data_IF_263795380064
#
_entry.id   IF_263795380064
#
_cell.length_a   1.000
_cell.length_b   1.000
_cell.length_c   1.000
_cell.angle_alpha   90.00
_cell.angle_beta   90.00
_cell.angle_gamma   90.00
#
_symmetry.space_group_name_H-M   'P 1'
#
loop_
_entity.id
_entity.type
_entity.pdbx_description
1 polymer ?
#
# COMPACT_ATOMS: atom_id res chain seq x y z
N UNK A 1 -33.96 63.59 -7.03
CA UNK A 1 -32.46 63.36 -8.53
C UNK A 1 -32.48 64.72 -8.70
N UNK A 2 -30.70 64.99 -9.28
CA UNK A 2 -30.31 64.05 -9.58
C UNK A 2 -29.75 63.11 -8.67
N UNK A 3 -28.86 62.20 -8.77
CA UNK A 3 -27.61 61.78 -9.65
C UNK A 3 -26.55 62.95 -9.46
N UNK A 4 -24.98 62.28 -9.60
CA UNK A 4 -24.36 61.03 -10.02
C UNK A 4 -23.54 60.71 -8.57
N UNK A 5 -22.71 59.77 -8.48
CA UNK A 5 -22.15 58.72 -9.29
C UNK A 5 -21.49 57.58 -8.87
N UNK A 6 -20.62 56.80 -9.00
CA UNK A 6 -19.91 55.66 -8.60
C UNK A 6 -18.43 55.48 -8.73
N UNK A 7 -17.50 54.94 -7.78
CA UNK A 7 -16.80 53.70 -8.60
C UNK A 7 -16.45 52.70 -7.38
N UNK A 8 -16.16 51.49 -8.54
CA UNK A 8 -15.10 50.18 -7.42
C UNK A 8 -14.01 49.81 -8.19
N UNK A 9 -12.86 49.69 -7.52
CA UNK A 9 -12.26 49.40 -7.84
C UNK A 9 -10.93 48.25 -6.61
N UNK A 10 -10.76 47.29 -6.84
CA UNK A 10 -10.18 45.83 -6.28
C UNK A 10 -8.58 46.43 -6.70
N UNK A 11 -7.71 45.68 -5.71
CA UNK A 11 -6.76 44.78 -5.46
C UNK A 11 -6.38 44.76 -4.57
N UNK A 12 -5.59 43.11 -4.35
CA UNK A 12 -5.03 42.55 -3.59
C UNK A 12 -4.23 41.15 -4.46
N UNK A 13 -3.08 41.65 -5.09
CA UNK A 13 -1.66 40.80 -4.03
C UNK A 13 -0.86 41.50 -4.16
N UNK A 14 0.87 40.78 -3.64
CA UNK A 14 1.46 39.81 -3.31
C UNK A 14 2.12 39.46 -2.18
N UNK A 15 2.58 38.01 -1.61
CA UNK A 15 3.29 37.46 -1.51
C UNK A 15 4.91 38.74 -1.20
N UNK A 16 5.74 37.84 -0.21
CA UNK A 16 6.74 36.80 -0.52
C UNK A 16 7.83 36.61 1.21
N UNK A 17 8.08 35.50 1.39
CA UNK A 17 9.55 35.35 2.19
C UNK A 17 9.83 35.49 3.21
N UNK A 18 10.24 34.76 4.42
CA UNK A 18 11.59 34.67 5.10
C UNK A 18 11.99 33.50 5.63
N UNK A 19 12.76 33.54 4.46
CA UNK A 19 14.05 32.14 4.05
C UNK A 19 14.43 32.34 5.47
N UNK A 20 14.96 31.25 6.40
CA UNK A 20 16.46 30.66 7.20
C UNK A 20 16.59 29.26 7.45
N UNK A 21 17.22 29.80 6.18
CA UNK A 21 18.84 28.51 5.92
C UNK A 21 18.91 27.53 7.72
N UNK A 22 19.40 26.42 7.61
CA UNK A 22 20.81 25.65 8.06
C UNK A 22 20.57 24.16 7.90
N UNK A 23 21.52 23.43 7.24
CA UNK A 23 22.27 23.61 6.63
C UNK A 23 22.93 22.09 5.99
N UNK A 24 23.79 22.28 4.78
CA UNK A 24 23.94 21.01 3.68
C UNK A 24 25.66 20.67 4.90
N UNK A 25 26.26 19.68 5.15
CA UNK A 25 27.40 18.75 5.01
C UNK A 25 27.37 17.17 5.00
N UNK A 26 28.02 16.29 4.40
CA UNK A 26 29.12 16.33 3.62
C UNK A 26 30.43 16.67 4.65
N UNK A 27 31.55 15.52 5.13
CA UNK A 27 32.22 15.46 5.57
C UNK A 27 32.16 14.08 5.96
N UNK A 28 33.27 13.18 5.24
CA UNK A 28 34.00 12.67 4.67
C UNK A 28 34.30 11.46 4.11
N UNK A 29 34.67 11.14 2.82
CA UNK A 29 35.65 10.05 2.96
C UNK A 29 37.09 9.86 3.30
N UNK A 30 37.57 9.08 3.75
CA UNK A 30 39.21 8.55 3.98
C UNK A 30 39.27 7.23 4.36
N UNK A 31 39.96 6.84 3.33
CA UNK A 31 40.46 5.13 2.64
C UNK A 31 41.73 5.21 3.33
N UNK A 32 41.81 4.36 3.86
CA UNK A 32 43.48 3.59 3.97
C UNK A 32 43.42 2.22 4.41
N UNK A 33 43.51 1.02 3.60
CA UNK A 33 43.52 -0.33 3.23
C UNK A 33 44.43 -0.88 4.38
N UNK A 34 44.57 -1.48 4.57
CA UNK A 34 44.86 -3.06 4.97
C UNK A 34 44.19 -4.32 5.05
N UNK A 35 44.69 -5.44 4.49
CA UNK A 35 44.18 -6.78 4.51
C UNK A 35 45.41 -7.69 5.18
N UNK A 36 44.99 -8.77 5.54
CA UNK A 36 45.56 -9.88 4.89
C UNK A 36 44.43 -10.93 5.58
N UNK A 37 44.72 -11.95 4.18
CA UNK A 37 44.13 -13.20 3.96
C UNK A 37 43.38 -13.82 5.17
N UNK A 38 42.16 -14.67 4.45
CA UNK A 38 41.60 -15.89 4.89
C UNK A 38 41.22 -16.76 5.86
N UNK A 39 40.26 -16.84 6.14
CA UNK A 39 40.02 -18.52 7.23
C UNK A 39 38.90 -18.47 6.51
N UNK A 40 38.41 -19.52 5.67
CA UNK A 40 37.11 -19.50 5.05
C UNK A 40 36.36 -20.66 5.73
N UNK A 41 35.43 -20.13 6.91
CA UNK A 41 35.00 -21.17 7.70
C UNK A 41 33.24 -20.54 6.86
N UNK A 42 32.66 -21.60 6.75
CA UNK A 42 30.98 -21.88 6.18
C UNK A 42 30.37 -21.23 7.67
N UNK A 43 30.38 -19.52 7.41
CA UNK A 43 29.22 -19.31 8.45
C UNK A 43 27.92 -19.65 7.53
N UNK A 44 27.10 -20.40 8.36
CA UNK A 44 25.71 -21.12 8.22
C UNK A 44 24.52 -20.12 8.30
N UNK A 45 24.04 -19.65 7.17
CA UNK A 45 23.30 -18.47 7.35
C UNK A 45 21.89 -18.90 8.25
N UNK A 46 22.49 -18.12 9.60
CA UNK A 46 21.34 -18.45 10.89
C UNK A 46 19.80 -18.33 10.16
N UNK A 47 19.27 -19.25 10.25
CA UNK A 47 17.90 -18.64 9.92
C UNK A 47 16.94 -18.06 10.95
N UNK A 48 17.11 -17.15 11.14
CA UNK A 48 16.73 -16.46 12.45
C UNK A 48 14.99 -15.92 12.26
N UNK A 49 14.79 -17.13 12.32
CA UNK A 49 12.94 -17.40 12.71
C UNK A 49 12.41 -16.48 13.90
N UNK A 50 12.58 -15.74 13.66
CA UNK A 50 12.12 -14.03 14.43
C UNK A 50 10.89 -14.51 13.33
N UNK A 51 10.44 -14.58 13.64
CA UNK A 51 8.37 -14.39 12.97
C UNK A 51 8.03 -13.45 13.47
N UNK A 52 8.26 -11.90 12.92
CA UNK A 52 7.78 -10.82 13.23
C UNK A 52 6.20 -10.97 13.60
N UNK A 53 5.39 -10.95 14.74
CA UNK A 53 4.49 -11.27 14.63
C UNK A 53 3.33 -10.62 13.68
N UNK A 54 2.47 -11.34 12.91
CA UNK A 54 1.75 -11.03 11.73
C UNK A 54 0.76 -10.13 12.18
N UNK A 55 1.05 -9.08 13.05
CA UNK A 55 0.08 -7.73 13.33
C UNK A 55 0.20 -6.88 11.92
N UNK A 56 -0.89 -7.80 10.90
CA UNK A 56 -1.61 -7.20 10.15
C UNK A 56 -0.91 -5.50 9.64
N UNK A 57 0.12 -5.67 8.81
CA UNK A 57 1.14 -4.49 8.55
C UNK A 57 0.47 -4.39 6.82
N UNK A 58 -0.28 -5.12 5.92
CA UNK A 58 -0.29 -5.14 4.56
C UNK A 58 -1.98 -4.90 4.28
N UNK A 59 -2.67 -3.78 5.93
CA UNK A 59 -3.49 -3.38 5.22
C UNK A 59 -3.40 -2.34 3.97
N UNK A 60 -4.11 -1.90 2.65
CA UNK A 60 -3.82 -1.44 2.03
C UNK A 60 -4.11 0.37 1.98
N UNK A 61 -3.48 1.23 2.26
CA UNK A 61 -3.28 2.26 2.62
C UNK A 61 -4.66 3.08 2.45
N UNK A 62 -5.01 2.31 1.00
CA UNK A 62 -6.18 3.48 0.22
C UNK A 62 -7.18 3.09 1.01
N UNK A 63 -7.51 2.20 1.58
CA UNK A 63 -9.02 1.85 2.07
C UNK A 63 -9.53 2.14 3.41
N UNK A 64 -7.95 3.13 4.46
CA UNK A 64 -8.95 3.83 5.39
C UNK A 64 -8.84 5.48 4.94
N UNK A 65 -7.99 5.89 3.74
CA UNK A 65 -8.04 7.26 3.36
C UNK A 65 -9.67 6.95 3.36
N UNK A 66 -10.21 6.31 2.05
CA UNK A 66 -11.50 6.10 1.30
C UNK A 66 -12.73 6.09 2.47
N UNK A 67 -12.64 4.97 3.12
CA UNK A 67 -13.33 5.22 4.38
C UNK A 67 -13.58 6.07 5.16
N UNK A 68 -11.92 7.32 5.24
CA UNK A 68 -12.12 8.42 6.12
C UNK A 68 -13.18 9.76 4.84
N UNK A 69 -13.10 9.87 3.86
CA UNK A 69 -13.73 10.26 2.39
C UNK A 69 -15.62 9.75 3.01
N UNK A 70 -15.24 8.42 2.62
CA UNK A 70 -17.26 8.08 2.74
C UNK A 70 -18.07 8.93 4.04
N UNK A 71 -16.81 8.30 5.24
CA UNK A 71 -17.59 8.53 7.01
C UNK A 71 -17.86 10.35 6.25
N UNK A 72 -16.73 10.51 6.05
CA UNK A 72 -16.87 12.56 5.76
C UNK A 72 -18.82 12.74 5.14
N UNK A 73 -18.43 12.02 3.36
CA UNK A 73 -19.65 12.02 2.76
C UNK A 73 -20.69 11.60 3.21
N UNK A 74 -21.32 10.54 4.30
CA UNK A 74 -22.28 10.43 4.64
C UNK A 74 -23.07 11.25 5.90
N UNK A 75 -21.81 11.88 6.56
CA UNK A 75 -22.29 12.97 7.31
C UNK A 75 -22.85 14.21 6.93
N UNK A 76 -22.26 14.62 5.68
CA UNK A 76 -22.75 15.61 4.66
C UNK A 76 -24.31 15.30 4.56
N UNK A 77 -24.69 14.05 3.76
CA UNK A 77 -25.74 13.33 3.51
C UNK A 77 -26.72 13.60 4.33
N UNK A 78 -26.80 13.36 5.41
CA UNK A 78 -27.22 13.79 6.78
C UNK A 78 -27.77 15.24 7.30
N UNK A 79 -26.82 16.02 6.25
CA UNK A 79 -27.08 17.37 6.72
C UNK A 79 -27.93 17.85 5.52
N UNK A 80 -27.91 17.64 4.19
CA UNK A 80 -28.76 17.84 3.26
C UNK A 80 -29.80 17.18 3.40
N UNK A 81 -30.11 15.76 3.55
CA UNK A 81 -31.72 15.28 4.35
C UNK A 81 -32.18 16.49 5.04
N UNK A 82 -31.63 17.01 6.06
CA UNK A 82 -32.08 18.04 7.06
C UNK A 82 -32.59 19.13 6.63
N UNK A 83 -31.76 19.32 5.59
CA UNK A 83 -32.11 20.89 4.65
C UNK A 83 -33.07 20.37 3.78
N UNK A 84 -33.24 19.46 3.07
CA UNK A 84 -34.41 18.68 2.15
C UNK A 84 -35.81 18.96 2.83
N UNK A 85 -35.62 18.20 3.93
CA UNK A 85 -36.69 17.64 5.42
C UNK A 85 -37.59 19.69 5.56
N UNK A 86 -36.17 20.07 5.84
CA UNK A 86 -36.65 21.52 6.09
C UNK A 86 -37.20 22.73 4.87
N UNK A 87 -36.91 22.30 4.12
CA UNK A 87 -36.93 22.87 2.61
C UNK A 87 -38.92 22.43 2.11
N UNK A 88 -38.71 21.49 2.41
CA UNK A 88 -40.47 20.48 2.14
C UNK A 88 -41.17 21.04 3.67
N UNK A 89 -41.04 21.05 4.66
CA UNK A 89 -41.99 21.30 5.55
C UNK A 89 -42.30 22.86 5.82
N UNK A 90 -41.38 23.37 5.21
CA UNK A 90 -41.59 25.28 5.37
C UNK A 90 -42.49 25.63 4.96
N UNK A 91 -43.66 26.29 6.15
CA UNK A 91 -45.19 26.48 5.14
C UNK A 91 -44.89 27.98 5.07
N UNK A 92 -45.74 28.92 4.73
CA UNK A 92 -45.70 30.54 4.22
C UNK A 92 -45.41 31.32 5.96
N UNK A 93 -44.10 31.43 5.96
CA UNK A 93 -43.47 31.95 7.68
C UNK A 93 -42.32 31.35 7.90
N UNK A 94 -42.29 29.99 7.52
CA UNK A 94 -41.65 29.39 8.90
C UNK A 94 -39.60 29.47 8.35
N UNK A 95 -38.65 28.57 8.97
CA UNK A 95 -37.29 28.77 8.88
C UNK A 95 -36.65 28.52 7.40
N UNK A 96 -37.14 29.28 6.41
CA UNK A 96 -36.20 29.84 5.37
C UNK A 96 -34.61 29.74 5.30
N UNK A 97 -34.05 28.36 4.27
CA UNK A 97 -32.83 28.01 4.26
C UNK A 97 -31.87 29.23 3.30
N UNK A 98 -30.66 29.43 4.33
CA UNK A 98 -30.08 30.39 4.05
C UNK A 98 -29.77 29.88 2.99
N UNK A 99 -28.32 30.96 2.11
CA UNK A 99 -28.15 30.47 0.54
C UNK A 99 -26.83 29.33 0.78
N UNK A 100 -26.17 29.42 1.78
CA UNK A 100 -25.17 28.08 1.79
C UNK A 100 -25.70 26.36 2.19
N UNK A 101 -26.89 26.43 2.78
CA UNK A 101 -27.41 25.44 3.13
C UNK A 101 -28.18 25.26 1.92
N UNK A 102 -28.54 26.23 1.03
CA UNK A 102 -29.57 25.82 -0.56
C UNK A 102 -28.23 25.20 -1.86
N UNK A 103 -26.86 25.87 -1.34
CA UNK A 103 -25.84 25.39 -2.57
C UNK A 103 -25.55 24.13 -1.61
N UNK A 104 -25.75 23.62 -0.84
CA UNK A 104 -25.29 22.13 -0.12
C UNK A 104 -26.06 21.46 -0.52
N UNK A 105 -27.46 22.12 -0.24
CA UNK A 105 -28.63 20.50 -1.00
C UNK A 105 -28.41 20.61 -2.24
N UNK A 106 -27.84 21.71 -3.26
CA UNK A 106 -28.62 21.53 -4.69
C UNK A 106 -27.11 20.49 -5.07
N UNK A 107 -26.61 19.99 -4.34
CA UNK A 107 -25.34 19.16 -4.30
C UNK A 107 -24.80 17.83 -3.79
N UNK A 108 -26.87 17.83 -3.40
CA UNK A 108 -27.37 16.06 -2.80
C UNK A 108 -26.81 15.27 -4.26
N UNK A 109 -26.82 15.63 -5.67
CA UNK A 109 -26.48 14.79 -6.88
C UNK A 109 -25.06 14.20 -6.64
N UNK A 110 -24.21 15.12 -6.16
CA UNK A 110 -23.00 15.07 -6.34
C UNK A 110 -22.13 14.08 -5.30
N UNK A 111 -22.79 14.70 -4.27
CA UNK A 111 -22.83 14.29 -3.05
C UNK A 111 -22.73 12.38 -3.01
N UNK A 112 -24.16 12.11 -3.42
CA UNK A 112 -24.50 11.17 -3.26
C UNK A 112 -23.72 10.48 -4.73
N UNK A 113 -23.46 10.28 -5.48
CA UNK A 113 -22.70 9.86 -6.58
C UNK A 113 -21.18 9.54 -6.09
N UNK A 114 -20.73 10.77 -5.64
CA UNK A 114 -19.07 10.52 -5.11
C UNK A 114 -18.89 9.53 -3.79
N UNK A 115 -20.20 9.18 -3.00
CA UNK A 115 -20.27 8.10 -1.91
C UNK A 115 -20.51 6.99 -2.41
N UNK A 116 -21.08 6.67 -3.73
CA UNK A 116 -20.97 5.37 -4.75
C UNK A 116 -19.62 4.58 -5.11
N UNK A 117 -19.08 5.94 -5.82
CA UNK A 117 -18.04 5.72 -6.75
C UNK A 117 -16.55 5.29 -6.09
N UNK A 118 -16.89 6.03 -4.26
CA UNK A 118 -16.19 5.19 -3.11
C UNK A 118 -16.42 3.78 -2.96
N UNK A 119 -17.46 3.75 -2.59
CA UNK A 119 -18.05 2.50 -2.46
C UNK A 119 -17.60 1.18 -3.36
N UNK A 120 -18.06 1.80 -4.44
CA UNK A 120 -17.28 0.76 -5.55
C UNK A 120 -15.90 0.64 -5.91
N UNK A 121 -15.55 1.46 -5.56
CA UNK A 121 -13.35 1.41 -5.66
C UNK A 121 -13.21 0.82 -4.37
N UNK A 122 -13.90 0.68 -3.37
CA UNK A 122 -13.72 -0.19 -2.22
C UNK A 122 -13.73 -1.85 -2.64
N UNK A 123 -15.06 -2.07 -3.40
CA UNK A 123 -14.74 -3.34 -4.17
C UNK A 123 -13.78 -3.75 -5.22
N UNK A 124 -13.68 -2.73 -5.85
CA UNK A 124 -12.91 -2.96 -6.85
C UNK A 124 -11.20 -3.46 -6.22
N UNK A 125 -10.80 -3.04 -5.17
CA UNK A 125 -9.21 -2.58 -4.19
C UNK A 125 -9.89 -4.42 -3.44
N UNK A 126 -10.92 -5.02 -3.27
CA UNK A 126 -11.19 -5.89 -2.06
C UNK A 126 -11.03 -7.52 -3.13
N UNK A 127 -11.28 -7.16 -4.62
CA UNK A 127 -11.12 -7.73 -5.98
C UNK A 127 -10.04 -8.21 -6.14
N UNK A 128 -9.23 -6.79 -6.25
CA UNK A 128 -7.47 -7.35 -6.62
C UNK A 128 -6.79 -7.55 -5.80
N UNK A 129 -7.19 -7.24 -3.99
CA UNK A 129 -6.38 -8.20 -3.14
C UNK A 129 -6.49 -9.59 -2.87
N UNK A 130 -7.86 -10.07 -3.66
CA UNK A 130 -8.32 -11.63 -3.38
C UNK A 130 -7.52 -12.00 -4.63
N UNK A 131 -7.67 -11.57 -5.86
CA UNK A 131 -6.88 -12.17 -6.89
C UNK A 131 -5.26 -12.10 -6.84
N UNK A 132 -4.87 -10.99 -5.67
CA UNK A 132 -3.47 -11.39 -6.12
C UNK A 132 -2.93 -12.27 -4.67
N UNK A 133 -3.43 -12.15 -3.54
CA UNK A 133 -3.39 -13.39 -2.82
C UNK A 133 -3.55 -14.72 -3.48
N UNK A 134 -4.67 -15.07 -3.80
CA UNK A 134 -4.38 -16.48 -4.69
C UNK A 134 -3.46 -16.78 -5.58
N UNK A 135 -2.84 -15.67 -6.49
CA UNK A 135 -1.64 -15.55 -7.28
C UNK A 135 -0.84 -16.01 -6.30
N UNK A 136 -0.40 -15.35 -5.50
CA UNK A 136 0.42 -15.49 -4.07
C UNK A 136 0.66 -16.57 -3.72
N UNK A 137 -0.46 -17.49 -3.44
CA UNK A 137 -0.37 -18.98 -2.89
C UNK A 137 0.03 -19.93 -3.93
N UNK A 138 -0.86 -19.57 -5.03
CA UNK A 138 -0.29 -20.32 -6.36
C UNK A 138 1.32 -20.37 -6.65
N UNK A 139 2.20 -19.11 -6.81
CA UNK A 139 3.75 -19.08 -6.78
C UNK A 139 3.81 -19.34 -5.33
N UNK A 140 3.59 -19.40 -4.35
CA UNK A 140 4.46 -20.41 -3.14
C UNK A 140 4.32 -21.28 -3.24
N UNK A 141 3.09 -22.31 -3.96
CA UNK A 141 2.96 -23.87 -4.10
C UNK A 141 3.50 -24.49 -5.40
N UNK A 142 3.78 -23.28 -6.41
CA UNK A 142 4.92 -23.73 -7.65
C UNK A 142 6.26 -23.74 -7.48
N UNK A 143 6.79 -22.50 -6.67
CA UNK A 143 8.37 -22.64 -5.53
C UNK A 143 8.31 -23.49 -4.74
N UNK A 144 7.47 -24.50 -4.05
CA UNK A 144 7.36 -25.58 -3.09
C UNK A 144 7.96 -26.89 -4.04
N UNK A 145 7.29 -27.03 -5.14
CA UNK A 145 6.77 -28.07 -5.91
C UNK A 145 8.54 -28.24 -6.99
N UNK A 146 8.56 -27.12 -7.62
CA UNK A 146 10.49 -26.84 -7.97
C UNK A 146 11.26 -27.50 -7.21
N UNK A 147 11.32 -26.68 -5.61
CA UNK A 147 11.93 -26.96 -4.18
C UNK A 147 12.05 -28.50 -4.46
N UNK A 148 10.98 -29.05 -3.98
CA UNK A 148 10.75 -30.81 -3.99
C UNK A 148 10.99 -31.50 -4.75
N UNK A 149 11.13 -31.01 -6.08
CA UNK A 149 11.60 -31.96 -7.47
C UNK A 149 13.20 -31.15 -7.43
N UNK A 150 13.70 -30.56 -6.70
CA UNK A 150 15.22 -30.23 -6.99
C UNK A 150 15.64 -31.45 -5.82
N UNK A 151 15.12 -31.51 -5.12
CA UNK A 151 15.68 -32.06 -3.59
C UNK A 151 15.61 -33.55 -4.27
N UNK A 152 14.44 -33.92 -4.72
CA UNK A 152 14.14 -35.30 -4.83
C UNK A 152 14.88 -36.10 -6.13
N UNK A 153 15.44 -34.66 -6.77
CA UNK A 153 16.79 -34.89 -8.14
C UNK A 153 17.90 -35.09 -7.48
N UNK A 154 18.40 -34.54 -6.85
CA UNK A 154 19.59 -34.24 -6.03
C UNK A 154 19.64 -35.88 -5.07
N UNK A 155 18.95 -35.93 -4.72
CA UNK A 155 18.80 -37.18 -4.17
C UNK A 155 18.77 -38.61 -4.81
N UNK A 156 18.33 -38.55 -5.73
CA UNK A 156 18.37 -39.71 -6.97
C UNK A 156 20.09 -39.76 -7.31
N UNK A 157 20.81 -38.79 -7.59
CA UNK A 157 22.00 -38.20 -8.03
C UNK A 157 22.75 -38.85 -7.38
N UNK A 158 22.87 -38.57 -5.78
CA UNK A 158 23.58 -39.51 -4.69
C UNK A 158 23.67 -40.41 -4.60
N UNK A 159 22.31 -41.08 -4.79
CA UNK A 159 22.11 -42.78 -4.84
C UNK A 159 22.58 -43.32 -5.81
N UNK A 160 22.73 -42.83 -7.19
CA UNK A 160 23.47 -43.25 -8.46
C UNK A 160 25.24 -43.29 -7.56
N UNK A 161 25.77 -42.36 -7.01
CA UNK A 161 26.82 -42.11 -7.07
C UNK A 161 27.60 -42.90 -6.06
N UNK A 162 26.63 -43.53 -5.07
CA UNK A 162 27.05 -44.33 -3.99
C UNK A 162 26.84 -46.02 -4.45
N UNK A 163 25.59 -46.25 -5.42
CA UNK A 163 25.70 -47.44 -5.70
C UNK A 163 27.21 -47.65 -6.59
N UNK A 164 27.42 -46.64 -7.45
CA UNK A 164 28.62 -46.47 -8.06
C UNK A 164 30.26 -46.96 -7.58
N UNK A 165 30.09 -46.36 -6.35
CA UNK A 165 31.36 -46.32 -5.29
C UNK A 165 31.09 -47.64 -4.97
N UNK A 166 29.99 -48.45 -4.64
CA UNK A 166 30.10 -50.02 -4.01
C UNK A 166 30.28 -50.57 -5.02
N UNK A 167 30.28 -50.56 -6.76
CA UNK A 167 30.16 -51.54 -7.41
C UNK A 167 31.83 -51.54 -7.52
N UNK A 168 32.31 -50.68 -7.67
CA UNK A 168 33.93 -49.72 -7.82
C UNK A 168 34.33 -50.71 -6.34
N UNK A 169 34.14 -50.50 -5.13
CA UNK A 169 34.77 -51.40 -4.30
C UNK A 169 34.58 -52.92 -4.31
N UNK A 170 33.60 -53.36 -4.64
CA UNK A 170 33.75 -54.56 -5.07
C UNK A 170 34.47 -54.97 -6.02
N UNK A 171 34.72 -54.46 -6.87
CA UNK A 171 35.24 -54.96 -8.54
C UNK A 171 36.83 -54.75 -7.82
N UNK A 172 37.39 -53.56 -6.94
CA UNK A 172 39.02 -53.41 -6.88
C UNK A 172 39.55 -54.84 -5.94
N UNK A 173 38.47 -54.84 -4.70
CA UNK A 173 38.45 -56.22 -3.80
C UNK A 173 38.92 -56.93 -4.47
N UNK A 174 37.98 -57.75 -5.60
CA UNK A 174 38.07 -58.90 -6.82
C UNK A 174 39.19 -59.26 -7.10
N UNK A 175 39.55 -57.70 -8.02
CA UNK A 175 40.84 -57.41 -8.69
C UNK A 175 42.08 -57.70 -8.24
N UNK A 176 42.10 -57.89 -6.67
CA UNK A 176 43.40 -57.81 -5.76
C UNK A 176 43.27 -59.29 -5.17
N UNK A 177 42.36 -60.61 -5.70
CA UNK A 177 42.64 -61.41 -5.60
C UNK A 177 43.06 -62.44 -6.37
#
# INVERSE_FOLDING_TARGET
MPNVESENKNNVPSSRKKDKRKSLAVTTEKDVSTLPQETLSPITPALESGEPGLENVNKNPYIDVINKRVKKLTKLMQKIDKYETIQNSSGPGEAQLNADQIKVLERKGETSGAIKEFDETLKQIEGVEKEELKKQAELKKAQQADRDQAIADAVKEVKVWIYFLLLYAVYTVFRKK
#
